data_IF_326689502116
#
_entry.id   IF_326689502116
#
_cell.length_a   1.000
_cell.length_b   1.000
_cell.length_c   1.000
_cell.angle_alpha   90.00
_cell.angle_beta   90.00
_cell.angle_gamma   90.00
#
_symmetry.space_group_name_H-M   'P 1'
#
loop_
_entity.id
_entity.type
_entity.pdbx_description
1 polymer ?
#
# COMPACT_ATOMS: atom_id res chain seq x y z
N UNK A 1 30.82 1.89 14.30
CA UNK A 1 30.27 1.42 13.40
C UNK A 1 29.05 1.02 13.15
N UNK A 2 28.02 1.79 13.30
CA UNK A 2 26.74 1.82 13.63
C UNK A 2 25.17 2.38 13.72
N UNK A 3 25.55 3.33 12.98
CA UNK A 3 24.11 4.25 12.56
C UNK A 3 23.77 4.15 11.30
N UNK A 4 24.71 3.89 10.30
CA UNK A 4 24.32 4.33 8.84
C UNK A 4 23.20 3.10 8.45
N UNK A 5 23.59 2.28 9.22
CA UNK A 5 22.93 0.57 8.44
C UNK A 5 21.44 0.75 8.43
N UNK A 6 21.00 1.59 9.76
CA UNK A 6 19.56 1.75 10.11
C UNK A 6 18.44 2.72 9.24
N UNK A 7 19.43 3.64 8.28
CA UNK A 7 18.54 4.35 7.57
C UNK A 7 18.16 4.38 6.31
N UNK A 8 18.86 2.85 5.19
CA UNK A 8 18.37 2.54 4.48
C UNK A 8 17.21 1.47 4.64
N UNK A 9 16.33 1.41 5.00
CA UNK A 9 15.21 0.85 5.22
C UNK A 9 13.97 1.86 5.20
N UNK A 10 14.05 2.77 5.46
CA UNK A 10 12.89 3.96 5.78
C UNK A 10 11.80 3.82 4.38
N UNK A 11 11.47 2.60 4.39
CA UNK A 11 9.93 2.42 2.96
C UNK A 11 8.61 2.50 4.30
N UNK A 12 7.74 2.79 3.95
CA UNK A 12 6.28 2.96 4.72
C UNK A 12 6.23 1.36 5.01
N UNK A 13 5.70 1.22 6.10
CA UNK A 13 5.23 -0.02 6.64
C UNK A 13 3.92 -0.78 6.19
N UNK A 14 3.49 -1.78 6.28
CA UNK A 14 1.94 -2.21 5.63
C UNK A 14 1.43 -1.52 7.04
N UNK A 15 1.48 -1.57 7.99
CA UNK A 15 0.77 -0.88 9.25
C UNK A 15 1.02 0.71 8.74
N UNK A 16 1.60 1.19 8.61
CA UNK A 16 1.43 2.52 8.37
C UNK A 16 0.25 3.07 7.09
N UNK A 17 0.37 2.19 6.13
CA UNK A 17 -0.58 2.11 5.11
C UNK A 17 -1.71 1.94 5.31
N UNK A 18 -2.01 0.99 6.51
CA UNK A 18 -3.33 0.91 6.59
C UNK A 18 -4.05 1.80 7.30
N UNK A 19 -3.12 2.78 8.09
CA UNK A 19 -3.84 4.43 8.11
C UNK A 19 -4.36 5.05 7.65
N UNK A 20 -3.44 4.88 6.28
CA UNK A 20 -3.67 5.90 4.94
C UNK A 20 -4.69 5.41 4.67
N UNK A 21 -5.55 4.34 4.58
CA UNK A 21 -6.62 3.87 3.65
C UNK A 21 -7.65 3.50 4.73
N UNK A 22 -7.47 3.49 5.94
CA UNK A 22 -8.59 3.10 6.81
C UNK A 22 -9.81 3.72 6.84
N UNK A 23 -9.58 5.14 6.77
CA UNK A 23 -11.14 5.85 6.50
C UNK A 23 -11.54 6.05 5.51
N UNK A 24 -11.12 5.28 4.26
CA UNK A 24 -11.80 4.54 2.92
C UNK A 24 -12.62 3.50 3.44
N UNK A 25 -12.63 2.63 4.39
CA UNK A 25 -13.19 1.13 4.92
C UNK A 25 -14.09 1.32 5.16
N UNK A 26 -15.81 0.93 4.63
CA UNK A 26 -17.07 1.20 5.35
C UNK A 26 -17.17 -0.01 5.85
N UNK A 27 -16.64 -1.41 5.74
CA UNK A 27 -16.93 -2.52 6.28
C UNK A 27 -16.03 -2.48 7.75
N UNK A 28 -17.09 -2.53 9.09
CA UNK A 28 -16.73 -2.67 9.44
C UNK A 28 -16.03 -3.62 10.52
N UNK A 29 -16.39 -4.64 9.82
CA UNK A 29 -15.74 -6.03 10.22
C UNK A 29 -14.05 -5.53 9.35
N UNK A 30 -14.14 -4.96 8.73
CA UNK A 30 -12.49 -4.88 7.93
C UNK A 30 -12.09 -3.65 8.62
N UNK A 31 -12.67 -2.72 8.73
CA UNK A 31 -11.99 -1.93 9.75
C UNK A 31 -11.20 -1.91 11.33
N UNK A 32 -12.09 -3.23 11.95
CA UNK A 32 -11.64 -3.20 12.81
C UNK A 32 -10.82 -4.58 13.13
N UNK A 33 -10.61 -5.05 12.22
CA UNK A 33 -9.27 -5.85 12.14
C UNK A 33 -7.91 -5.21 11.04
N UNK A 34 -8.52 -3.69 10.80
CA UNK A 34 -7.51 -2.83 10.52
C UNK A 34 -6.33 -2.19 11.61
N UNK A 35 -7.66 -2.01 12.64
CA UNK A 35 -7.18 -1.24 13.84
C UNK A 35 -6.70 -2.01 14.73
N UNK A 36 -7.38 -3.84 14.67
CA UNK A 36 -5.93 -4.33 15.45
C UNK A 36 -4.66 -4.72 14.97
N UNK A 37 -4.72 -4.29 13.42
CA UNK A 37 -3.33 -5.13 12.16
C UNK A 37 -2.24 -3.44 12.74
N UNK A 38 -3.09 -2.30 13.16
CA UNK A 38 -2.43 -1.43 13.24
C UNK A 38 -1.70 -1.43 15.22
N UNK A 39 -2.51 -1.79 15.73
CA UNK A 39 -1.86 -1.93 17.17
C UNK A 39 -1.13 -3.02 17.21
N UNK A 40 -1.33 -4.69 16.66
CA UNK A 40 -0.73 -4.99 17.69
C UNK A 40 0.23 -5.64 16.43
N UNK A 41 0.32 -5.75 15.27
CA UNK A 41 0.72 -5.87 14.04
C UNK A 41 0.15 -6.88 12.89
N UNK A 42 0.63 -6.62 11.69
CA UNK A 42 -0.32 -7.98 10.85
C UNK A 42 -0.11 -9.35 11.14
N UNK A 43 1.24 -9.43 11.71
CA UNK A 43 1.89 -10.87 11.29
C UNK A 43 1.26 -11.50 13.15
N UNK A 44 0.39 -11.13 13.81
CA UNK A 44 -0.01 -11.19 15.25
C UNK A 44 -1.68 -11.47 14.99
N UNK A 45 -1.87 -11.44 14.02
CA UNK A 45 -3.34 -11.86 13.66
C UNK A 45 -3.63 -12.90 13.39
N UNK A 46 -4.91 -13.40 13.35
CA UNK A 46 -5.33 -15.51 13.20
C UNK A 46 -5.00 -15.16 11.65
N UNK A 47 -4.91 -16.49 11.26
CA UNK A 47 -4.72 -16.84 9.77
C UNK A 47 -5.96 -16.18 8.89
N UNK A 48 -7.32 -16.76 9.73
CA UNK A 48 -8.59 -16.20 9.27
C UNK A 48 -8.75 -14.45 9.04
N UNK A 49 -8.27 -13.45 10.72
CA UNK A 49 -7.95 -12.48 10.09
C UNK A 49 -7.43 -12.06 9.08
N UNK A 50 -6.19 -12.56 8.74
CA UNK A 50 -5.19 -11.74 7.80
C UNK A 50 -6.29 -12.35 6.40
N UNK A 51 -6.42 -13.18 5.84
CA UNK A 51 -7.31 -13.67 4.58
C UNK A 51 -8.39 -12.62 4.75
N UNK A 52 -9.09 -12.16 5.72
CA UNK A 52 -10.26 -11.30 5.96
C UNK A 52 -9.70 -10.00 5.11
N UNK A 53 -8.34 -9.70 5.50
CA UNK A 53 -8.17 -8.23 5.82
C UNK A 53 -7.88 -8.45 4.18
N UNK A 54 -6.91 -9.47 3.69
CA UNK A 54 -6.13 -8.81 2.44
C UNK A 54 -7.21 -9.03 1.61
N UNK A 55 -8.29 -10.01 1.37
CA UNK A 55 -9.47 -9.73 0.45
C UNK A 55 -10.21 -8.57 0.61
N UNK A 56 -10.37 -7.91 1.82
CA UNK A 56 -11.35 -6.82 2.50
C UNK A 56 -10.36 -5.45 1.70
N UNK A 57 -9.14 -5.41 1.68
CA UNK A 57 -8.65 -4.30 0.82
C UNK A 57 -8.07 -4.81 -0.43
N UNK A 58 -8.31 -5.71 -1.04
CA UNK A 58 -7.73 -5.50 -2.67
C UNK A 58 -7.68 -5.00 -3.49
N UNK A 59 -8.73 -3.74 -3.36
CA UNK A 59 -8.70 -3.19 -4.12
C UNK A 59 -7.78 -1.53 -3.89
N UNK A 60 -7.27 -1.77 -2.76
CA UNK A 60 -6.23 -0.72 -1.90
C UNK A 60 -4.90 -0.79 -2.50
N UNK A 61 -4.54 -2.50 -3.06
CA UNK A 61 -3.57 -3.47 -3.51
C UNK A 61 -3.34 -3.59 -4.73
N UNK A 62 -1.95 -2.63 -4.96
CA UNK A 62 -0.95 -2.96 -6.25
C UNK A 62 0.07 -3.21 -5.51
N UNK A 63 0.75 -4.47 -6.11
CA UNK A 63 2.07 -4.64 -6.04
C UNK A 63 2.90 -4.65 -7.21
N UNK A 64 2.26 -3.85 -8.26
CA UNK A 64 2.91 -4.29 -9.49
C UNK A 64 2.00 -3.16 -9.94
N UNK A 65 3.11 -2.52 -11.58
CA UNK A 65 2.50 -1.49 -12.45
C UNK A 65 2.04 -2.37 -13.13
N UNK A 66 0.37 -1.63 -13.55
CA UNK A 66 -0.40 -3.16 -14.88
C UNK A 66 0.74 -2.33 -16.52
N UNK A 67 1.01 -1.07 -16.20
CA UNK A 67 1.64 -1.03 -17.58
C UNK A 67 3.25 -1.38 -17.85
N UNK A 68 4.04 -1.15 -16.91
CA UNK A 68 5.31 -1.56 -17.02
C UNK A 68 6.37 -2.85 -15.92
N UNK A 69 5.18 -3.07 -15.37
CA UNK A 69 5.44 -4.17 -14.08
C UNK A 69 6.57 -4.07 -13.10
N UNK A 70 7.17 -2.69 -13.08
CA UNK A 70 7.72 -2.65 -11.62
C UNK A 70 6.94 -2.46 -10.44
N UNK A 71 7.13 -3.17 -9.49
CA UNK A 71 6.84 -3.22 -8.38
C UNK A 71 6.82 -2.04 -7.62
N UNK A 72 5.83 -1.73 -6.50
CA UNK A 72 4.92 -0.49 -6.35
C UNK A 72 5.00 -0.75 -4.62
N UNK A 73 5.96 0.29 -4.20
CA UNK A 73 5.96 0.68 -2.38
C UNK A 73 5.32 1.32 -2.14
N UNK A 74 4.44 1.00 -0.78
CA UNK A 74 2.85 1.41 -0.39
C UNK A 74 2.70 3.15 -0.76
N UNK A 75 4.17 3.45 -0.49
CA UNK A 75 3.92 5.14 -0.82
C UNK A 75 3.28 5.56 -1.93
N UNK A 76 3.57 4.84 -2.78
CA UNK A 76 3.17 4.92 -4.37
C UNK A 76 1.85 4.29 -5.09
N UNK A 77 1.37 3.50 -3.71
CA UNK A 77 0.08 2.76 -4.54
C UNK A 77 -1.24 3.74 -4.49
N UNK A 78 -1.13 4.30 -3.61
CA UNK A 78 -2.76 4.90 -3.68
C UNK A 78 -2.52 6.11 -5.22
N UNK A 79 -1.32 6.76 -5.70
CA UNK A 79 -1.03 7.12 -6.80
C UNK A 79 -1.44 6.18 -8.04
N UNK A 80 -0.99 5.03 -7.78
CA UNK A 80 -1.04 4.12 -9.02
C UNK A 80 -2.59 3.18 -9.12
N UNK A 81 -3.14 3.45 -8.02
CA UNK A 81 -4.45 3.08 -7.91
C UNK A 81 -5.34 3.87 -8.46
N UNK A 82 -5.27 5.24 -8.48
CA UNK A 82 -5.71 6.32 -8.82
C UNK A 82 -5.67 7.13 -10.27
N UNK A 83 -4.27 7.04 -10.58
CA UNK A 83 -3.89 7.04 -12.27
C UNK A 83 -4.16 5.94 -12.82
N UNK A 84 -3.78 4.37 -12.53
CA UNK A 84 -3.77 3.23 -13.46
C UNK A 84 -2.19 3.27 -13.67
N UNK A 85 -1.22 3.90 -13.51
CA UNK A 85 -0.09 3.57 -13.13
C UNK A 85 0.91 4.14 -12.58
N UNK A 86 2.29 3.93 -12.27
CA UNK A 86 2.98 4.18 -11.23
C UNK A 86 3.48 5.85 -11.77
N UNK A 87 4.32 6.12 -11.07
CA UNK A 87 4.75 7.57 -11.05
C UNK A 87 5.66 7.81 -12.46
N UNK A 88 6.32 7.01 -12.96
CA UNK A 88 7.27 6.89 -14.14
C UNK A 88 6.22 7.13 -15.25
N UNK A 89 5.25 5.75 -15.45
CA UNK A 89 4.90 5.55 -16.70
C UNK A 89 3.81 6.81 -16.99
N UNK A 90 3.09 7.45 -15.53
CA UNK A 90 2.50 8.54 -15.74
C UNK A 90 2.87 10.06 -16.19
N UNK A 91 4.35 10.13 -15.45
CA UNK A 91 5.08 11.50 -16.46
C UNK A 91 5.47 11.13 -17.65
N UNK A 92 5.87 9.50 -18.05
CA UNK A 92 6.01 9.63 -19.74
C UNK A 92 4.67 9.98 -20.11
N UNK A 93 3.55 9.24 -19.71
CA UNK A 93 2.40 9.70 -20.59
C UNK A 93 1.95 10.98 -20.61
N UNK A 94 2.33 12.24 -19.74
CA UNK A 94 1.72 13.60 -19.38
C UNK A 94 2.58 14.00 -20.34
N UNK A 95 4.45 13.59 -20.55
CA UNK A 95 4.95 13.89 -21.32
C UNK A 95 4.58 14.43 -22.65
N UNK A 96 4.09 13.13 -23.39
CA UNK A 96 3.51 12.83 -24.66
C UNK A 96 2.10 13.38 -25.01
N UNK A 97 1.44 13.79 -24.00
CA UNK A 97 0.33 14.40 -24.04
C UNK A 97 0.36 15.92 -24.58
N UNK A 98 1.77 16.41 -23.86
CA UNK A 98 2.22 17.47 -24.28
C UNK A 98 3.09 18.16 -25.73
N UNK A 99 3.14 17.26 -26.07
CA UNK A 99 3.50 17.42 -27.40
C UNK A 99 1.91 17.63 -28.91
#
# INVERSE_FOLDING_TARGET
MGRAKEMLEAGMTFEEYLKDIVENIYDSTIEGIIKLAIDKGFDNLSEKQQFILKNGISDYIVEECPNCGIKINYEDMDETINNGRCYDCQSHWERIEAE
#
